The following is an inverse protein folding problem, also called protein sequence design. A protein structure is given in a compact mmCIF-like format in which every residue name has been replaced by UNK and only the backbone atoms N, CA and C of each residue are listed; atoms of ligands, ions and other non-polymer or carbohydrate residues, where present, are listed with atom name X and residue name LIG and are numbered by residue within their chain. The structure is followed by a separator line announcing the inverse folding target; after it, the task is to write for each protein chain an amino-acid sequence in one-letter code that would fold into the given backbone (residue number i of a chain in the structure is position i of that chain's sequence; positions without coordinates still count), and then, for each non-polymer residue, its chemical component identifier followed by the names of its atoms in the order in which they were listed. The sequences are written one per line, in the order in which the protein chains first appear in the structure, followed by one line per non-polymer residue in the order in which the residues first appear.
data_IF_895451617601
#
_entry.id   IF_895451617601
#
_cell.length_a   1.000
_cell.length_b   1.000
_cell.length_c   1.000
_cell.angle_alpha   90.00
_cell.angle_beta   90.00
_cell.angle_gamma   90.00
#
_symmetry.space_group_name_H-M   'P 1'
#
loop_
_entity.id
_entity.type
_entity.pdbx_description
1 polymer ?
#
# COMPACT_ATOMS: atom_id res chain seq x y z
N UNK A 1 -26.53 -13.13 -18.39
CA UNK A 1 -25.61 -12.17 -19.40
C UNK A 1 -24.81 -11.32 -18.22
N UNK A 2 -25.64 -10.52 -17.26
CA UNK A 2 -24.88 -9.61 -16.36
C UNK A 2 -24.05 -10.35 -15.28
N UNK A 3 -24.18 -10.93 -15.19
CA UNK A 3 -23.54 -12.24 -13.89
C UNK A 3 -22.27 -13.11 -14.65
N UNK A 4 -22.53 -13.18 -15.99
CA UNK A 4 -21.23 -13.14 -16.89
C UNK A 4 -20.18 -12.22 -17.22
N UNK A 5 -20.49 -10.94 -17.45
CA UNK A 5 -20.20 -9.69 -18.12
C UNK A 5 -19.54 -9.56 -16.31
N UNK A 6 -20.21 -9.78 -14.89
CA UNK A 6 -19.59 -9.12 -14.03
C UNK A 6 -18.18 -9.90 -13.78
N UNK A 7 -18.65 -11.54 -13.56
CA UNK A 7 -17.25 -12.15 -13.46
C UNK A 7 -16.25 -12.19 -14.21
N UNK A 8 -16.36 -11.94 -15.31
CA UNK A 8 -15.24 -11.60 -16.68
C UNK A 8 -14.15 -10.45 -15.97
N UNK A 9 -15.27 -9.52 -15.80
CA UNK A 9 -14.66 -8.08 -14.98
C UNK A 9 -13.46 -8.15 -14.19
N UNK A 10 -14.29 -9.19 -13.01
CA UNK A 10 -13.61 -9.53 -11.73
C UNK A 10 -12.36 -10.21 -12.07
N UNK A 11 -12.10 -11.31 -13.00
CA UNK A 11 -11.06 -12.28 -13.29
C UNK A 11 -9.99 -10.86 -13.92
N UNK A 12 -10.53 -10.12 -14.86
CA UNK A 12 -9.87 -9.27 -15.52
C UNK A 12 -9.08 -8.02 -14.74
N UNK A 13 -9.86 -7.54 -13.74
CA UNK A 13 -9.22 -7.09 -12.54
C UNK A 13 -8.43 -7.64 -11.56
N UNK A 14 -8.33 -9.06 -11.05
CA UNK A 14 -7.58 -9.73 -10.81
C UNK A 14 -5.85 -10.03 -11.71
N UNK A 15 -6.23 -10.17 -12.31
CA UNK A 15 -4.96 -10.37 -13.45
C UNK A 15 -4.53 -8.56 -13.41
N UNK A 16 -5.15 -7.63 -13.37
CA UNK A 16 -4.68 -6.33 -13.21
C UNK A 16 -3.48 -6.36 -12.43
N UNK A 17 -4.13 -6.72 -10.91
CA UNK A 17 -3.53 -6.45 -9.36
C UNK A 17 -1.97 -7.38 -9.60
N UNK A 18 -2.27 -8.66 -10.00
CA UNK A 18 -1.04 -9.29 -10.84
C UNK A 18 -0.04 -8.57 -11.55
N UNK A 19 -0.01 -7.83 -12.67
CA UNK A 19 0.39 -7.28 -13.42
C UNK A 19 1.31 -6.01 -12.68
N UNK A 20 0.44 -5.33 -12.02
CA UNK A 20 0.36 -3.98 -10.60
C UNK A 20 1.34 -4.36 -9.75
N UNK A 21 1.61 -6.20 -9.19
CA UNK A 21 2.15 -6.30 -8.40
C UNK A 21 0.92 -6.12 -7.01
N UNK A 22 0.36 -5.71 -6.79
CA UNK A 22 -0.78 -5.13 -5.86
C UNK A 22 -0.20 -5.80 -4.40
N UNK A 23 -0.14 -7.07 -4.50
CA UNK A 23 -0.25 -8.18 -3.10
C UNK A 23 1.39 -7.56 -2.74
N UNK A 24 2.43 -7.54 -3.14
CA UNK A 24 3.52 -6.93 -2.82
C UNK A 24 3.88 -6.00 -2.58
N UNK A 25 3.13 -4.79 -2.81
CA UNK A 25 2.68 -3.15 -2.69
C UNK A 25 1.92 -3.42 -0.97
N UNK A 26 1.15 -4.55 -1.16
CA UNK A 26 0.20 -4.33 0.07
C UNK A 26 0.84 -4.67 1.53
N UNK A 27 1.67 -6.13 1.15
CA UNK A 27 2.41 -6.87 1.91
C UNK A 27 3.52 -5.72 2.47
N UNK A 28 4.32 -5.19 1.97
CA UNK A 28 5.13 -4.05 2.48
C UNK A 28 4.90 -3.10 2.80
N UNK A 29 3.45 -2.15 2.56
CA UNK A 29 2.61 -1.16 3.43
C UNK A 29 2.30 -1.86 5.01
N UNK A 30 2.03 -2.83 5.10
CA UNK A 30 1.68 -3.82 6.44
C UNK A 30 2.88 -4.07 7.27
N UNK A 31 3.90 -4.58 6.59
CA UNK A 31 5.14 -4.60 7.39
C UNK A 31 6.20 -3.72 7.70
N UNK A 32 6.17 -2.38 6.71
CA UNK A 32 7.11 -1.34 6.75
C UNK A 32 7.03 -0.55 8.14
N UNK A 33 5.52 -0.03 8.84
CA UNK A 33 5.41 0.63 10.29
C UNK A 33 5.90 -0.30 11.33
N UNK A 34 5.56 -1.37 10.87
CA UNK A 34 6.00 -2.84 12.20
C UNK A 34 7.95 -2.55 12.12
N UNK A 35 8.69 -2.60 11.35
CA UNK A 35 9.96 -2.87 11.57
C UNK A 35 10.55 -1.64 11.48
N UNK A 36 9.64 -0.53 11.24
CA UNK A 36 10.24 0.98 11.85
C UNK A 36 9.78 1.83 13.15
N UNK A 37 9.29 1.08 14.04
CA UNK A 37 8.81 1.36 15.29
C UNK A 37 9.72 0.81 16.09
N UNK A 38 10.10 1.69 16.96
CA UNK A 38 11.15 1.40 18.05
C UNK A 38 10.41 0.71 19.14
N UNK A 39 9.32 0.66 19.35
CA UNK A 39 8.29 0.54 20.34
C UNK A 39 8.14 -1.10 20.03
N UNK A 40 8.28 -1.44 18.71
CA UNK A 40 8.05 -2.77 18.59
C UNK A 40 9.21 -3.82 18.46
N UNK A 41 9.40 -4.41 20.23
CA UNK A 41 10.18 -5.78 19.54
C UNK A 41 10.17 -6.80 18.92
N UNK A 42 11.32 -7.61 18.36
CA UNK A 42 11.01 -8.54 17.45
C UNK A 42 9.85 -10.13 17.82
N UNK A 43 9.69 -10.08 18.74
CA UNK A 43 9.02 -10.94 19.66
C UNK A 43 7.76 -10.87 19.20
N UNK A 44 7.23 -8.86 19.47
CA UNK A 44 6.03 -8.57 19.10
C UNK A 44 5.86 -8.26 17.50
N UNK A 45 6.59 -8.21 17.01
CA UNK A 45 6.86 -7.61 15.54
C UNK A 45 6.57 -9.39 14.69
N UNK A 46 6.81 -10.31 14.84
CA UNK A 46 6.02 -11.87 15.00
C UNK A 46 4.79 -11.87 14.96
N UNK A 47 4.68 -11.83 16.07
CA UNK A 47 3.15 -11.72 16.37
C UNK A 47 1.84 -11.29 15.63
N UNK A 48 2.65 -10.05 15.15
CA UNK A 48 1.90 -8.84 14.80
C UNK A 48 1.70 -9.26 13.38
N UNK A 49 2.76 -10.01 12.72
CA UNK A 49 3.11 -10.65 11.32
C UNK A 49 2.11 -11.86 11.23
N UNK A 50 1.58 -12.35 11.99
CA UNK A 50 0.98 -13.89 12.13
C UNK A 50 -0.25 -12.68 12.49
N UNK A 51 -0.64 -12.02 12.82
CA UNK A 51 -2.48 -11.61 12.84
C UNK A 51 -2.48 -11.00 11.75
N UNK A 52 -1.57 -10.32 11.23
CA UNK A 52 -1.76 -9.43 9.84
C UNK A 52 -2.35 -10.46 8.84
N UNK A 53 -0.92 -11.43 8.58
CA UNK A 53 -1.34 -12.59 7.56
C UNK A 53 -2.72 -13.47 7.99
N UNK A 54 -3.26 -13.95 8.99
CA UNK A 54 -4.20 -14.27 9.42
C UNK A 54 -5.86 -13.49 9.05
N UNK A 55 -5.87 -12.49 9.41
CA UNK A 55 -6.97 -11.33 9.03
C UNK A 55 -6.91 -10.45 7.36
N UNK A 56 -6.09 -10.23 7.29
CA UNK A 56 -5.35 -9.08 6.53
C UNK A 56 -4.25 -10.03 5.49
N UNK A 57 -4.37 -10.73 5.24
CA UNK A 57 -3.36 -11.37 3.93
C UNK A 57 -4.38 -10.71 2.51
N UNK A 58 -3.43 -10.49 1.62
CA UNK A 58 -3.97 -9.95 -0.17
C UNK A 58 -5.15 -10.99 0.07
N UNK A 59 -5.16 -12.48 -0.28
CA UNK A 59 -6.15 -13.25 -0.33
C UNK A 59 -7.96 -13.05 0.62
N UNK A 60 -7.39 -12.35 1.54
CA UNK A 60 -8.99 -12.33 2.14
C UNK A 60 -9.09 -10.44 2.00
N UNK A 61 -8.48 -9.73 1.41
CA UNK A 61 -9.21 -8.40 0.72
C UNK A 61 -9.03 -8.53 -0.52
N UNK A 62 -8.49 -9.11 -1.47
CA UNK A 62 -8.47 -9.33 -3.10
C UNK A 62 -9.91 -8.90 -3.66
N UNK A 63 -10.97 -9.45 -3.23
CA UNK A 63 -12.37 -9.34 -3.90
C UNK A 63 -12.80 -8.37 -3.43
N UNK A 64 -12.93 -7.57 -2.11
CA UNK A 64 -13.45 -6.45 -1.55
C UNK A 64 -12.61 -5.02 -2.42
N UNK A 65 -11.37 -5.47 -2.59
CA UNK A 65 -10.74 -4.27 -3.32
C UNK A 65 -10.95 -4.52 -4.87
N UNK A 66 -10.70 -5.37 -5.92
CA UNK A 66 -11.45 -6.12 -6.80
C UNK A 66 -12.20 -5.33 -7.00
N UNK A 67 -13.88 -5.08 -5.96
CA UNK A 67 -15.08 -4.89 -6.49
C UNK A 67 -15.26 -3.38 -6.47
N UNK A 68 -13.69 -2.47 -5.15
CA UNK A 68 -13.62 -1.25 -5.72
C UNK A 68 -13.10 -0.66 -7.07
N UNK A 69 -12.32 -1.81 -7.36
CA UNK A 69 -11.83 -1.64 -8.79
C UNK A 69 -12.81 -1.30 -9.72
N UNK A 70 -13.78 -2.21 -9.50
CA UNK A 70 -14.67 -2.68 -10.59
C UNK A 70 -16.19 -1.16 -10.22
N UNK A 71 -16.19 -0.96 -9.14
CA UNK A 71 -16.78 0.25 -8.81
C UNK A 71 -16.33 2.12 -9.73
N UNK A 72 -15.21 1.92 -9.94
CA UNK A 72 -14.51 3.01 -10.56
C UNK A 72 -14.53 2.91 -12.14
N UNK A 73 -14.09 1.53 -12.49
CA UNK A 73 -13.62 1.54 -13.53
C UNK A 73 -14.34 -0.01 -14.63
N UNK A 74 -14.69 0.75 -15.76
CA UNK A 74 -15.55 0.05 -16.51
C UNK A 74 -14.82 -1.74 -17.07
N UNK A 75 -14.79 -2.85 -17.32
CA UNK A 75 -14.17 -3.69 -17.70
C UNK A 75 -13.08 -3.09 -19.25
N UNK A 76 -13.38 -2.25 -20.16
CA UNK A 76 -12.47 -1.74 -21.33
C UNK A 76 -11.67 -0.76 -20.32
N UNK A 77 -11.74 -0.07 -19.43
CA UNK A 77 -10.84 0.63 -18.13
C UNK A 77 -9.51 -0.36 -18.21
N UNK A 78 -9.84 -1.35 -17.49
CA UNK A 78 -9.13 -2.27 -16.75
C UNK A 78 -8.92 -3.11 -17.79
N UNK A 79 -8.84 -3.49 -18.76
CA UNK A 79 -8.09 -4.23 -19.73
C UNK A 79 -7.10 -3.18 -20.26
N UNK A 80 -7.28 -1.86 -20.57
CA UNK A 80 -6.36 -0.93 -21.00
C UNK A 80 -4.93 -0.50 -20.03
N UNK A 81 -5.40 -0.66 -18.65
CA UNK A 81 -4.30 -1.03 -17.45
C UNK A 81 -3.58 -2.32 -17.23
N UNK A 82 -4.55 -3.52 -17.83
CA UNK A 82 -3.77 -4.66 -17.70
C UNK A 82 -2.56 -4.95 -19.17
N UNK A 83 -2.88 -3.79 -20.44
CA UNK A 83 -1.96 -4.34 -21.38
C UNK A 83 -1.19 -3.10 -21.06
N UNK A 84 -1.36 -2.03 -20.93
CA UNK A 84 -0.57 -1.28 -20.01
C UNK A 84 0.90 -1.94 -19.57
N UNK A 85 0.44 -2.06 -18.41
CA UNK A 85 1.00 -2.50 -17.15
C UNK A 85 1.91 -4.24 -17.23
N UNK A 86 0.73 -4.51 -18.48
CA UNK A 86 1.88 -5.56 -19.42
C UNK A 86 3.04 -5.07 -20.17
N UNK A 87 3.53 -4.22 -20.50
CA UNK A 87 4.54 -3.83 -21.77
C UNK A 87 5.67 -3.60 -20.45
N UNK A 88 6.86 -3.89 -21.09
CA UNK A 88 8.06 -3.53 -20.24
C UNK A 88 8.29 -2.47 -19.62
N UNK A 89 7.74 -1.16 -20.16
CA UNK A 89 7.71 0.09 -19.93
C UNK A 89 6.60 -0.16 -18.79
N UNK A 90 5.19 -0.70 -18.58
CA UNK A 90 5.03 -0.58 -17.26
C UNK A 90 5.25 -1.89 -16.19
N UNK A 91 5.50 -2.38 -16.28
CA UNK A 91 6.41 -3.08 -15.50
C UNK A 91 7.95 -2.45 -14.54
N UNK A 92 8.71 -1.91 -15.57
CA UNK A 92 9.30 -0.91 -14.97
C UNK A 92 8.75 0.10 -13.87
N UNK A 93 7.79 1.04 -14.83
CA UNK A 93 6.89 1.84 -14.01
C UNK A 93 6.32 1.50 -12.42
N UNK A 94 5.85 0.26 -12.37
CA UNK A 94 5.17 -0.49 -11.46
C UNK A 94 6.46 -0.59 -10.01
N UNK A 95 7.29 -1.08 -10.71
CA UNK A 95 8.50 -1.09 -10.02
C UNK A 95 9.33 -0.17 -9.34
N UNK A 96 9.43 1.22 -10.54
CA UNK A 96 10.31 2.13 -9.73
C UNK A 96 8.89 2.79 -9.17
N UNK A 97 7.52 2.99 -8.98
CA UNK A 97 6.97 3.62 -8.18
C UNK A 97 7.14 3.27 -6.90
N UNK A 98 7.02 1.40 -6.82
CA UNK A 98 6.97 0.98 -5.38
C UNK A 98 8.80 1.29 -5.01
N UNK A 99 9.80 1.24 -5.42
CA UNK A 99 10.77 1.88 -5.04
C UNK A 99 10.89 3.77 -4.28
N UNK A 100 10.61 4.22 -5.82
CA UNK A 100 10.07 5.91 -5.51
C UNK A 100 9.52 6.09 -4.04
N UNK A 101 8.39 5.06 -3.72
CA UNK A 101 7.40 5.37 -2.22
C UNK A 101 8.25 5.08 -1.31
N UNK A 102 9.45 3.70 -1.15
CA UNK A 102 10.29 3.48 0.00
C UNK A 102 10.92 4.59 0.03
N UNK A 103 11.63 5.03 -1.18
CA UNK A 103 12.50 6.27 -0.74
C UNK A 103 12.33 7.60 -0.55
N UNK A 104 10.89 8.25 -0.52
CA UNK A 104 9.89 9.22 -0.20
C UNK A 104 9.61 8.80 0.67
N UNK A 105 9.31 7.60 2.12
CA UNK A 105 9.43 7.41 2.80
C UNK A 105 10.44 7.78 4.15
N UNK A 106 11.37 7.34 3.05
CA UNK A 106 12.90 7.33 4.32
C UNK A 106 12.87 8.59 4.30
N UNK A 107 13.12 9.71 3.35
CA UNK A 107 13.20 10.97 2.89
C UNK A 107 12.60 12.06 3.88
N UNK A 108 11.28 11.37 3.83
CA UNK A 108 10.34 12.05 4.71
C UNK A 108 10.89 12.20 6.41
N UNK A 109 11.01 10.69 6.88
CA UNK A 109 11.48 10.84 7.99
C UNK A 109 12.62 11.53 8.78
N UNK A 110 13.64 11.24 7.23
CA UNK A 110 15.29 11.79 7.68
C UNK A 110 14.84 13.31 8.19
N UNK A 111 14.13 13.87 7.02
CA UNK A 111 13.62 15.46 7.37
C UNK A 111 13.05 15.61 8.71
N UNK A 112 11.82 14.83 9.36
CA UNK A 112 11.28 15.05 10.80
C UNK A 112 12.86 14.35 11.65
N UNK A 113 13.30 13.66 11.77
CA UNK A 113 14.60 13.63 12.61
C UNK A 113 15.25 14.76 12.73
N UNK A 114 15.52 15.75 11.64
CA UNK A 114 16.78 16.86 11.42
C UNK A 114 15.85 18.21 12.32
N UNK A 115 14.77 17.55 11.99
CA UNK A 115 14.08 19.28 12.30
C UNK A 115 13.29 18.57 13.99
N UNK A 116 13.33 17.32 14.66
CA UNK A 116 12.51 16.87 15.90
C UNK A 116 12.84 17.94 17.14
N UNK A 117 13.79 18.48 16.98
CA UNK A 117 13.93 19.34 18.18
C UNK A 117 13.19 20.92 18.19
N UNK A 118 13.17 21.26 16.97
CA UNK A 118 12.20 22.43 16.58
C UNK A 118 10.91 21.99 16.42
N UNK A 119 10.49 20.75 16.21
CA UNK A 119 9.12 20.77 16.39
C UNK A 119 8.67 20.71 17.87
N UNK A 120 9.92 19.74 18.86
CA UNK A 120 9.57 19.18 19.94
C UNK A 120 9.26 21.03 20.87
N UNK A 121 10.10 22.18 20.41
CA UNK A 121 9.56 23.35 20.80
C UNK A 121 8.56 24.08 20.61
N UNK A 122 8.28 23.68 19.51
CA UNK A 122 6.99 24.46 18.75
C UNK A 122 5.64 23.41 19.76
N UNK A 123 5.79 21.86 20.25
CA UNK A 123 4.66 21.68 20.84
C UNK A 123 5.05 21.64 22.60
N UNK A 124 5.86 22.32 22.89
CA UNK A 124 5.64 22.25 24.13
C UNK A 124 5.32 24.35 24.19
N UNK A 125 5.56 25.38 23.46
CA UNK A 125 5.29 26.36 23.84
C UNK A 125 3.62 26.47 23.45
N UNK A 126 2.91 25.64 22.82
CA UNK A 126 1.41 25.79 22.94
C UNK A 126 1.20 25.27 24.17
N UNK A 127 1.28 24.19 24.74
CA UNK A 127 1.26 23.50 25.85
C UNK A 127 1.13 25.05 27.31
N UNK A 128 2.08 26.01 27.06
CA UNK A 128 1.97 27.12 27.89
C UNK A 128 1.38 28.31 27.56
N UNK A 129 1.03 28.36 26.79
CA UNK A 129 -0.23 29.28 26.13
C UNK A 129 -1.84 29.03 26.07
N UNK A 130 -1.98 28.15 26.76
CA UNK A 130 -2.93 27.51 26.92
C UNK A 130 -3.13 26.69 29.02
N UNK A 131 -2.58 27.91 29.35
CA UNK A 131 -2.36 28.12 30.86
C UNK A 131 -2.51 29.23 31.86
#
# INVERSE_FOLDING_TARGET
TNDDEYSKTLLETLELFDKMGIEKIFNTAMELPLSQSPLITSDMENKIKEFIQKYFSFNHIKMDLAKMYMDHFNSRDIQHYTEFYSTDFGQKLAHAETIIAEQLQIMTQQLLQKHASELQTILSQQNDDER
#
